data_IF_244847655434
#
_entry.id   IF_244847655434
#
_cell.length_a   1.000
_cell.length_b   1.000
_cell.length_c   1.000
_cell.angle_alpha   90.00
_cell.angle_beta   90.00
_cell.angle_gamma   90.00
#
_symmetry.space_group_name_H-M   'P 1'
#
loop_
_entity.id
_entity.type
_entity.pdbx_description
1 polymer ?
#
# COMPACT_ATOMS: atom_id res chain seq x y z
N UNK A 1 -9.69 3.15 6.50
CA UNK A 1 -8.25 2.38 7.43
C UNK A 1 -7.09 3.25 6.33
N UNK A 2 -5.68 2.77 7.47
CA UNK A 2 -4.46 3.77 6.51
C UNK A 2 -4.42 3.07 5.02
N UNK A 3 -3.88 3.87 4.34
CA UNK A 3 -3.39 3.18 3.23
C UNK A 3 -1.74 2.88 3.09
N UNK A 4 -1.22 1.98 2.35
CA UNK A 4 0.27 1.98 2.15
C UNK A 4 0.47 1.55 0.94
N UNK A 5 1.16 2.61 0.77
CA UNK A 5 1.83 2.22 -0.89
C UNK A 5 2.84 1.21 -0.86
N UNK A 6 2.77 -0.09 -1.77
CA UNK A 6 3.67 -1.70 -1.71
C UNK A 6 4.10 -0.94 -3.37
N UNK A 7 5.42 -1.44 -3.40
CA UNK A 7 6.48 -1.15 -4.42
C UNK A 7 7.50 -2.52 -4.11
N UNK A 8 7.16 -3.48 -5.12
CA UNK A 8 8.56 -4.41 -5.07
C UNK A 8 8.93 -4.37 -6.46
N UNK A 9 9.79 -6.19 -7.05
CA UNK A 9 10.01 -6.40 -7.82
C UNK A 9 8.90 -7.44 -7.87
N UNK A 10 8.07 -7.62 -9.28
CA UNK A 10 7.33 -9.29 -9.52
C UNK A 10 7.69 -9.45 -10.46
N UNK A 11 8.07 -11.06 -10.57
CA UNK A 11 8.85 -11.91 -11.62
C UNK A 11 9.81 -10.82 -11.80
N UNK A 12 10.67 -9.99 -11.50
CA UNK A 12 11.83 -9.27 -11.90
C UNK A 12 11.25 -8.33 -12.75
N UNK A 13 10.63 -7.83 -12.30
CA UNK A 13 9.57 -5.78 -12.86
C UNK A 13 9.13 -5.63 -11.79
N UNK A 14 9.31 -4.15 -11.95
CA UNK A 14 9.21 -3.15 -11.39
C UNK A 14 7.31 -3.48 -11.21
N UNK A 15 6.71 -3.22 -9.73
CA UNK A 15 5.37 -3.12 -9.40
C UNK A 15 5.21 -2.27 -8.35
N UNK A 16 3.95 -1.81 -8.42
CA UNK A 16 3.26 -0.88 -7.34
C UNK A 16 1.93 -1.08 -7.25
N UNK A 17 1.44 -0.76 -5.82
CA UNK A 17 0.36 -0.78 -5.20
C UNK A 17 -0.08 -0.34 -4.22
N UNK A 18 -1.33 0.59 -4.34
CA UNK A 18 -1.55 1.23 -3.06
C UNK A 18 -2.97 -0.29 -2.51
N UNK A 19 -2.45 -0.14 -1.18
CA UNK A 19 -3.81 -1.55 -0.42
C UNK A 19 -4.07 -1.03 0.62
N UNK A 20 -5.13 -0.79 1.31
CA UNK A 20 -5.53 -0.54 2.29
C UNK A 20 -5.51 -1.44 3.31
N UNK A 21 -5.38 -1.12 4.68
CA UNK A 21 -4.39 -2.39 5.86
C UNK A 21 -4.56 -1.65 6.74
N UNK A 22 -5.08 -2.81 8.34
CA UNK A 22 -4.97 -2.08 9.33
C UNK A 22 -3.92 -1.56 9.87
N UNK A 23 -2.60 -2.41 9.21
CA UNK A 23 -1.27 -1.84 9.74
C UNK A 23 -0.31 -2.73 8.48
N UNK A 24 0.88 -2.13 9.13
CA UNK A 24 2.27 -3.01 8.23
C UNK A 24 1.77 -4.00 8.14
N UNK A 25 1.53 -4.76 9.34
CA UNK A 25 1.53 -6.76 9.42
C UNK A 25 0.31 -7.32 8.43
N UNK A 26 -0.65 -6.20 8.69
CA UNK A 26 -2.07 -6.98 7.79
C UNK A 26 -1.62 -6.54 6.61
N UNK A 27 -1.14 -5.05 5.94
CA UNK A 27 -0.63 -5.21 4.49
C UNK A 27 0.45 -6.14 4.40
N UNK A 28 1.58 -6.67 5.09
CA UNK A 28 2.28 -7.85 4.66
C UNK A 28 2.02 -8.94 4.01
N UNK A 29 0.76 -9.35 5.12
CA UNK A 29 -0.16 -10.44 4.81
C UNK A 29 -1.01 -10.36 3.52
N UNK A 30 -1.87 -9.63 3.61
CA UNK A 30 -2.42 -9.45 2.34
C UNK A 30 -1.46 -9.32 0.93
N UNK A 31 0.42 -8.65 1.30
CA UNK A 31 1.16 -9.20 0.15
C UNK A 31 1.35 -10.46 -0.09
N UNK A 32 1.11 -11.25 1.25
CA UNK A 32 1.78 -12.81 0.60
C UNK A 32 0.36 -13.76 -0.05
N UNK A 33 -0.62 -13.36 0.39
CA UNK A 33 -2.04 -13.92 -0.36
C UNK A 33 -1.67 -13.25 -1.80
N UNK A 34 -1.87 -12.06 -1.95
CA UNK A 34 -1.67 -11.93 -3.55
C UNK A 34 -0.65 -12.98 -4.44
N UNK A 35 0.33 -12.88 -3.60
CA UNK A 35 1.68 -13.67 -4.33
C UNK A 35 1.26 -15.15 -4.34
N UNK A 36 0.70 -15.64 -3.21
CA UNK A 36 0.29 -17.11 -3.32
C UNK A 36 -1.00 -17.16 -4.35
N UNK A 37 -2.16 -16.11 -4.73
CA UNK A 37 -3.24 -16.52 -5.51
C UNK A 37 -2.85 -16.23 -7.13
N UNK A 38 -1.88 -15.51 -7.17
CA UNK A 38 -1.46 -14.97 -8.56
C UNK A 38 -0.64 -16.44 -9.15
N UNK A 39 -0.12 -16.95 -8.36
CA UNK A 39 1.12 -18.11 -8.45
C UNK A 39 2.24 -18.24 -8.61
N UNK A 40 2.97 -18.61 -7.41
CA UNK A 40 4.39 -18.79 -7.18
C UNK A 40 4.87 -17.65 -7.86
N UNK A 41 4.73 -16.37 -7.24
CA UNK A 41 5.29 -15.14 -7.84
C UNK A 41 6.59 -14.98 -7.09
N UNK A 42 8.00 -14.45 -7.61
CA UNK A 42 8.93 -14.13 -7.13
C UNK A 42 8.66 -12.63 -6.65
N UNK A 43 8.69 -12.12 -5.54
CA UNK A 43 9.11 -10.97 -4.79
C UNK A 43 9.73 -10.77 -4.22
N UNK A 44 10.63 -9.62 -4.93
CA UNK A 44 11.88 -9.15 -4.16
C UNK A 44 12.00 -7.97 -3.82
N UNK A 45 12.92 -7.12 -3.36
CA UNK A 45 12.98 -5.72 -3.14
C UNK A 45 11.55 -5.09 -2.42
N UNK A 46 11.06 -5.94 -1.41
CA UNK A 46 9.36 -5.11 -1.12
C UNK A 46 9.96 -4.31 -0.16
N UNK A 47 8.92 -2.99 -0.40
CA UNK A 47 8.68 -1.86 0.25
C UNK A 47 7.76 -1.60 0.57
N UNK A 48 7.09 -1.37 2.22
CA UNK A 48 6.16 -0.56 2.37
C UNK A 48 6.40 0.77 2.75
N UNK A 49 4.98 1.63 2.54
CA UNK A 49 5.50 3.23 3.25
C UNK A 49 3.62 3.47 3.02
N UNK A 50 3.63 4.21 4.42
CA UNK A 50 2.11 4.12 5.17
C UNK A 50 1.81 5.72 4.45
N UNK A 51 0.98 5.95 3.51
CA UNK A 51 0.30 6.96 3.31
C UNK A 51 -0.41 8.07 4.09
N UNK A 52 -0.15 8.72 4.80
CA UNK A 52 -0.18 9.61 5.69
C UNK A 52 -0.89 10.26 5.03
N UNK A 53 -1.99 9.96 5.16
CA UNK A 53 -3.05 11.28 4.51
C UNK A 53 -3.15 12.75 5.30
N UNK A 54 -2.81 13.67 4.29
CA UNK A 54 -2.55 14.76 5.14
C UNK A 54 -4.20 15.09 5.28
N UNK A 55 -4.31 14.99 6.26
CA UNK A 55 -5.74 15.46 6.40
C UNK A 55 -5.98 16.79 6.02
N UNK A 56 -6.07 17.62 4.96
CA UNK A 56 -6.19 18.54 4.16
C UNK A 56 -6.98 19.13 5.18
N UNK A 57 -7.29 19.79 6.14
CA UNK A 57 -8.21 20.93 6.95
C UNK A 57 -9.14 21.22 5.41
N UNK A 58 -9.35 21.28 5.17
CA UNK A 58 -10.88 21.91 4.22
C UNK A 58 -11.79 22.43 5.32
N UNK A 59 -11.14 23.55 6.08
CA UNK A 59 -11.89 24.27 6.72
C UNK A 59 -12.41 25.13 6.41
N UNK A 60 -13.74 25.23 5.85
CA UNK A 60 -14.37 26.10 4.75
C UNK A 60 -14.32 27.42 5.89
N UNK A 61 -13.46 28.35 4.79
CA UNK A 61 -13.62 30.14 5.43
C UNK A 61 -14.66 30.21 4.71
N UNK A 62 -15.55 30.60 4.94
CA UNK A 62 -17.46 31.31 4.92
C UNK A 62 -16.54 32.20 4.98
N UNK A 63 -17.68 33.00 3.46
CA UNK A 63 -17.13 34.53 3.83
C UNK A 63 -17.87 35.47 4.69
N UNK A 64 -17.01 36.49 5.22
CA UNK A 64 -17.77 37.55 6.00
C UNK A 64 -17.69 38.87 5.13
#
# INVERSE_FOLDING_TARGET
>A
MPMFKVTCKWNGKPWEKDIEAEDEADCTEHMCLFGVLVGKVDIQDSQLTEIKEKKQCQGTHMQT
#
